data_IF_757919203034
#
_entry.id   IF_757919203034
#
_cell.length_a   1.000
_cell.length_b   1.000
_cell.length_c   1.000
_cell.angle_alpha   90.00
_cell.angle_beta   90.00
_cell.angle_gamma   90.00
#
_symmetry.space_group_name_H-M   'P 1'
#
loop_
_entity.id
_entity.type
_entity.pdbx_description
1 polymer ?
#
# COMPACT_ATOMS: atom_id res chain seq x y z
N UNK A 1 -10.32 15.36 15.41
CA UNK A 1 -9.45 14.09 15.70
C UNK A 1 -9.66 13.41 14.33
N UNK A 2 -7.83 13.09 14.01
CA UNK A 2 -8.52 12.39 12.56
C UNK A 2 -8.58 11.41 12.62
N UNK A 3 -8.68 10.75 11.57
CA UNK A 3 -9.05 8.96 11.22
C UNK A 3 -8.29 8.28 12.19
N UNK A 4 -6.95 8.51 12.01
CA UNK A 4 -6.06 7.81 12.80
C UNK A 4 -6.19 8.01 14.19
N UNK A 5 -6.48 8.97 15.00
CA UNK A 5 -6.51 9.35 16.54
C UNK A 5 -7.57 8.77 16.83
N UNK A 6 -8.70 8.63 16.31
CA UNK A 6 -10.14 7.75 16.32
C UNK A 6 -9.87 6.43 16.45
N UNK A 7 -9.20 6.07 15.65
CA UNK A 7 -9.40 4.49 15.56
C UNK A 7 -7.93 3.92 17.08
N UNK A 8 -6.92 4.53 16.73
CA UNK A 8 -5.96 4.47 17.97
C UNK A 8 -6.65 4.84 19.95
N UNK A 9 -7.48 5.54 19.61
CA UNK A 9 -8.27 5.71 20.96
C UNK A 9 -9.38 4.76 21.45
N UNK A 10 -10.23 4.57 19.87
CA UNK A 10 -11.18 3.44 20.24
C UNK A 10 -10.03 2.08 20.73
N UNK A 11 -9.41 1.69 20.11
CA UNK A 11 -8.30 0.42 20.49
C UNK A 11 -7.44 0.37 21.74
N UNK A 12 -7.54 1.31 22.14
CA UNK A 12 -7.02 1.93 23.64
C UNK A 12 -8.35 2.03 24.50
N UNK A 13 -9.40 1.93 23.89
CA UNK A 13 -9.92 1.70 25.11
C UNK A 13 -11.00 0.13 25.23
N UNK A 14 -10.68 -0.49 23.56
CA UNK A 14 -10.98 -1.72 23.76
C UNK A 14 -9.64 -2.60 24.88
N UNK A 15 -9.17 -2.47 25.29
CA UNK A 15 -7.75 -2.45 25.93
C UNK A 15 -7.92 -2.69 27.15
N UNK A 16 -8.59 -1.02 27.04
CA UNK A 16 -9.03 -0.68 28.69
C UNK A 16 -9.98 -1.98 29.49
N UNK A 17 -11.21 -2.41 28.44
CA UNK A 17 -12.60 -3.12 29.02
C UNK A 17 -11.41 -4.43 28.96
N UNK A 18 -10.71 -5.12 28.32
CA UNK A 18 -10.35 -6.92 27.99
C UNK A 18 -9.25 -6.44 29.80
N UNK A 19 -8.57 -5.28 30.28
CA UNK A 19 -7.93 -5.85 31.64
C UNK A 19 -9.25 -6.14 32.33
N UNK A 20 -10.49 -5.59 33.14
CA UNK A 20 -11.46 -6.18 33.30
C UNK A 20 -12.04 -7.85 33.45
N UNK A 21 -11.59 -8.31 32.57
CA UNK A 21 -11.53 -9.86 31.65
C UNK A 21 -12.84 -10.45 32.01
N UNK A 22 -14.08 -9.51 32.28
CA UNK A 22 -15.66 -10.14 31.84
C UNK A 22 -16.40 -9.00 31.32
N UNK A 23 -15.79 -9.40 29.63
CA UNK A 23 -17.00 -8.49 29.09
C UNK A 23 -18.01 -8.74 29.15
N UNK A 24 -18.87 -7.55 29.86
CA UNK A 24 -20.75 -7.83 30.15
C UNK A 24 -21.24 -6.94 28.63
N UNK A 25 -22.45 -7.29 28.97
CA UNK A 25 -23.58 -7.11 27.75
C UNK A 25 -23.50 -5.54 27.45
N UNK A 26 -23.37 -4.78 28.54
CA UNK A 26 -23.42 -3.38 28.86
C UNK A 26 -22.28 -2.63 27.97
N UNK A 27 -21.39 -3.39 27.89
CA UNK A 27 -19.41 -3.14 28.14
C UNK A 27 -19.92 -3.35 26.19
N UNK A 28 -20.55 -3.72 25.75
CA UNK A 28 -20.36 -4.26 24.23
C UNK A 28 -21.39 -3.13 23.77
N UNK A 29 -22.22 -2.95 24.44
CA UNK A 29 -23.41 -2.40 23.81
C UNK A 29 -22.56 -0.36 23.86
N UNK A 30 -21.78 -0.22 24.57
CA UNK A 30 -21.12 1.21 24.94
C UNK A 30 -19.83 0.99 24.03
N UNK A 31 -19.32 -0.20 23.40
CA UNK A 31 -18.58 -0.07 22.62
C UNK A 31 -18.72 -0.05 21.33
N UNK A 32 -19.85 -0.39 21.02
CA UNK A 32 -20.89 -0.16 19.36
C UNK A 32 -21.37 1.25 19.38
N UNK A 33 -21.76 2.11 20.97
CA UNK A 33 -21.80 3.51 20.97
C UNK A 33 -20.81 4.07 20.46
N UNK A 34 -19.56 3.97 21.46
CA UNK A 34 -18.45 4.58 20.86
C UNK A 34 -17.54 4.61 19.24
N UNK A 35 -17.57 3.65 18.76
CA UNK A 35 -17.51 3.37 17.51
C UNK A 35 -18.44 4.23 16.79
N UNK A 36 -19.64 4.30 17.04
CA UNK A 36 -20.35 5.22 16.19
C UNK A 36 -20.15 7.00 16.27
N UNK A 37 -20.08 7.04 17.62
CA UNK A 37 -19.49 8.24 17.95
C UNK A 37 -18.10 9.07 17.16
N UNK A 38 -17.13 7.67 17.40
CA UNK A 38 -15.81 8.28 16.19
C UNK A 38 -15.61 7.77 15.31
N UNK A 39 -16.95 7.35 14.50
CA UNK A 39 -17.51 6.98 13.43
C UNK A 39 -16.62 6.02 13.03
N UNK A 40 -15.84 5.07 13.28
CA UNK A 40 -15.02 3.75 13.34
C UNK A 40 -16.29 3.19 11.99
N UNK A 41 -15.08 2.47 10.75
CA UNK A 41 -15.94 1.80 10.07
C UNK A 41 -16.70 0.56 10.41
N UNK A 42 -17.44 -0.41 10.31
CA UNK A 42 -17.83 -1.49 10.73
C UNK A 42 -16.76 -2.34 10.74
N UNK A 43 -16.04 -2.39 8.79
CA UNK A 43 -14.68 -3.07 9.34
C UNK A 43 -13.89 -2.89 10.05
N UNK A 44 -13.13 -2.00 9.96
CA UNK A 44 -12.26 -1.20 11.59
C UNK A 44 -13.17 -1.87 12.84
N UNK A 45 -14.15 -1.90 12.97
CA UNK A 45 -15.12 -2.12 14.43
C UNK A 45 -14.38 -3.49 14.40
N UNK A 46 -15.13 -4.40 13.78
CA UNK A 46 -14.85 -6.11 13.52
C UNK A 46 -13.63 -6.32 13.55
N UNK A 47 -12.35 -5.58 12.78
CA UNK A 47 -10.84 -6.08 12.91
C UNK A 47 -10.54 -5.56 14.11
N UNK A 48 -10.86 -4.44 14.48
CA UNK A 48 -10.46 -4.06 16.46
C UNK A 48 -11.10 -4.87 17.71
N UNK A 49 -12.33 -5.46 17.05
CA UNK A 49 -12.49 -6.64 18.58
C UNK A 49 -11.89 -7.71 18.28
N UNK A 50 -11.78 -8.38 17.08
CA UNK A 50 -10.79 -9.47 16.96
C UNK A 50 -9.62 -9.37 17.04
N UNK A 51 -8.79 -8.57 17.12
CA UNK A 51 -7.33 -8.17 17.10
C UNK A 51 -7.22 -7.79 18.80
N UNK A 52 -8.01 -6.73 19.38
CA UNK A 52 -7.77 -6.47 20.94
C UNK A 52 -8.66 -8.16 21.62
N UNK A 53 -9.96 -8.63 21.57
CA UNK A 53 -10.89 -8.95 22.31
C UNK A 53 -10.45 -10.76 22.43
N UNK A 54 -9.88 -11.13 21.09
CA UNK A 54 -9.97 -12.83 20.52
C UNK A 54 -8.51 -12.83 21.33
N UNK A 55 -8.34 -13.77 21.92
CA UNK A 55 -6.88 -14.98 22.30
C UNK A 55 -6.32 -15.20 21.23
N UNK A 56 -5.06 -15.36 20.69
CA UNK A 56 -4.27 -16.19 19.43
C UNK A 56 -4.87 -16.96 19.07
N UNK A 57 -5.45 -18.18 19.58
CA UNK A 57 -6.18 -19.54 19.23
C UNK A 57 -7.23 -19.28 18.93
N UNK A 58 -8.43 -18.23 19.25
CA UNK A 58 -9.68 -17.86 18.41
C UNK A 58 -8.97 -16.90 17.15
N UNK A 59 -8.49 -15.46 17.48
CA UNK A 59 -8.24 -15.15 16.24
C UNK A 59 -7.38 -15.87 15.30
N UNK A 60 -6.98 -16.80 15.35
CA UNK A 60 -6.01 -17.83 14.15
C UNK A 60 -6.56 -18.53 13.46
N UNK A 61 -8.23 -18.99 13.45
CA UNK A 61 -9.38 -19.40 13.05
C UNK A 61 -10.02 -18.68 11.81
N UNK A 62 -10.20 -17.45 11.72
CA UNK A 62 -10.65 -16.94 10.49
C UNK A 62 -9.74 -16.46 9.65
N UNK A 63 -10.21 -16.44 8.05
CA UNK A 63 -9.45 -16.12 7.17
C UNK A 63 -9.66 -14.77 7.14
N UNK A 64 -8.77 -13.65 7.44
CA UNK A 64 -8.76 -12.06 7.53
C UNK A 64 -7.50 -11.62 6.92
N UNK A 65 -7.86 -10.94 5.63
CA UNK A 65 -6.92 -10.46 4.94
C UNK A 65 -5.78 -9.57 5.29
N UNK A 66 -6.22 -8.75 6.05
CA UNK A 66 -6.10 -7.68 6.82
C UNK A 66 -5.37 -7.72 8.57
N UNK A 67 -5.04 -9.34 8.52
CA UNK A 67 -3.90 -10.15 9.52
C UNK A 67 -3.01 -10.68 9.07
N UNK A 68 -2.46 -10.74 9.67
CA UNK A 68 -0.80 -11.09 9.81
C UNK A 68 -0.28 -12.14 10.53
N UNK A 69 0.00 -13.33 10.58
CA UNK A 69 1.27 -13.61 11.94
C UNK A 69 2.73 -13.93 11.52
N UNK A 70 3.00 -13.87 12.25
CA UNK A 70 4.61 -13.85 12.49
C UNK A 70 4.97 -14.81 14.05
N UNK A 71 5.52 -15.90 13.22
CA UNK A 71 5.50 -17.15 14.50
C UNK A 71 6.98 -18.24 14.21
N UNK A 72 7.41 -18.60 15.39
CA UNK A 72 8.91 -19.25 15.39
C UNK A 72 8.80 -20.56 14.51
N UNK A 73 7.67 -21.14 14.52
CA UNK A 73 7.58 -22.58 14.50
C UNK A 73 6.41 -22.59 12.90
N UNK A 74 6.98 -23.55 11.87
CA UNK A 74 5.70 -23.85 10.79
C UNK A 74 4.93 -24.73 11.79
N UNK A 75 3.68 -24.10 12.60
CA UNK A 75 2.65 -25.16 12.54
C UNK A 75 1.81 -25.55 11.86
N UNK A 76 2.53 -26.22 10.79
CA UNK A 76 1.51 -27.13 10.05
C UNK A 76 0.86 -28.08 10.42
N UNK A 77 0.30 -27.68 11.45
CA UNK A 77 -0.52 -28.95 12.22
C UNK A 77 -1.93 -28.46 12.23
N UNK A 78 -2.08 -28.68 10.40
CA UNK A 78 -3.89 -29.27 9.34
C UNK A 78 -3.07 -31.01 10.00
N UNK A 79 -4.04 -31.72 10.92
CA UNK A 79 -4.93 -32.79 10.56
C UNK A 79 -4.75 -32.73 9.60
N UNK A 80 -4.12 -33.97 8.63
CA UNK A 80 -4.13 -34.44 7.47
C UNK A 80 -5.27 -35.69 7.67
N UNK A 81 -6.53 -35.07 7.94
CA UNK A 81 -7.65 -35.79 7.99
C UNK A 81 -7.81 -36.39 5.96
N UNK A 82 -7.76 -37.38 5.90
CA UNK A 82 -8.52 -38.42 4.85
C UNK A 82 -8.97 -37.71 3.60
N UNK A 83 -7.88 -37.34 2.92
CA UNK A 83 -7.99 -36.57 1.54
C UNK A 83 -6.75 -36.16 0.70
N UNK A 84 -5.68 -36.53 0.77
CA UNK A 84 -4.55 -36.34 0.04
C UNK A 84 -4.92 -36.69 -1.69
N UNK A 85 -5.71 -37.17 -2.45
CA UNK A 85 -6.37 -37.16 -3.45
C UNK A 85 -7.01 -35.34 -4.60
N UNK A 86 -7.75 -34.95 -3.47
CA UNK A 86 -8.34 -33.88 -3.29
C UNK A 86 -7.67 -32.39 -3.30
N UNK A 87 -6.67 -32.57 -2.39
CA UNK A 87 -5.73 -31.59 -2.18
C UNK A 87 -4.94 -31.10 -3.29
N UNK A 88 -4.37 -32.57 -3.82
CA UNK A 88 -3.15 -32.31 -5.19
C UNK A 88 -4.33 -31.85 -6.42
N UNK A 89 -5.65 -32.11 -6.51
CA UNK A 89 -6.37 -31.11 -7.59
C UNK A 89 -7.02 -30.14 -7.08
N UNK A 90 -7.24 -29.53 -6.14
CA UNK A 90 -7.87 -28.47 -5.38
C UNK A 90 -7.55 -27.50 -6.78
N UNK A 91 -8.27 -26.13 -7.11
CA UNK A 91 -7.89 -25.21 -7.72
C UNK A 91 -7.25 -24.58 -6.99
N UNK A 92 -6.36 -23.38 -7.09
CA UNK A 92 -6.06 -22.58 -5.62
C UNK A 92 -6.61 -21.50 -5.65
N UNK A 93 -7.48 -21.67 -4.37
CA UNK A 93 -8.19 -21.27 -3.68
C UNK A 93 -7.77 -20.03 -2.93
N UNK A 94 -8.50 -19.11 -3.01
CA UNK A 94 -7.75 -17.44 -2.52
C UNK A 94 -7.95 -16.95 -0.55
N UNK A 95 -7.92 -18.88 0.01
CA UNK A 95 -7.85 -18.66 1.09
C UNK A 95 -6.85 -19.26 1.99
N UNK A 96 -5.73 -18.42 1.53
CA UNK A 96 -4.39 -18.84 2.88
C UNK A 96 -4.56 -17.63 4.15
N UNK A 97 -4.10 -18.45 5.51
CA UNK A 97 -4.10 -16.96 6.34
C UNK A 97 -2.40 -16.41 5.73
N UNK A 98 -2.18 -15.16 6.07
CA UNK A 98 -0.59 -14.77 6.02
C UNK A 98 -0.17 -14.97 6.87
N UNK A 99 1.34 -15.63 6.91
CA UNK A 99 2.33 -15.51 7.94
C UNK A 99 3.41 -15.14 7.48
N UNK A 100 4.07 -15.27 8.48
CA UNK A 100 5.89 -14.92 7.97
C UNK A 100 6.73 -16.11 9.32
N UNK A 101 7.29 -16.30 8.89
CA UNK A 101 8.47 -17.90 9.95
C UNK A 101 9.46 -17.19 10.09
N UNK A 102 9.58 -16.99 11.52
CA UNK A 102 11.04 -16.58 11.78
C UNK A 102 11.99 -17.65 12.83
N UNK A 103 12.38 -18.77 12.67
CA UNK A 103 12.78 -19.77 13.63
C UNK A 103 13.31 -19.45 14.82
N UNK A 104 14.06 -18.74 14.80
CA UNK A 104 14.60 -18.23 16.30
C UNK A 104 13.57 -17.04 17.22
N UNK A 105 12.28 -17.01 16.48
CA UNK A 105 10.92 -16.55 17.48
C UNK A 105 10.62 -17.78 18.54
N UNK A 106 11.06 -17.02 19.42
CA UNK A 106 9.86 -17.83 20.54
C UNK A 106 8.33 -16.85 20.66
N UNK A 107 7.47 -17.70 20.42
CA UNK A 107 6.03 -17.29 20.80
C UNK A 107 5.65 -16.50 19.62
N UNK A 108 4.15 -15.56 19.21
CA UNK A 108 4.09 -15.13 17.82
C UNK A 108 3.32 -13.68 18.15
N UNK A 109 3.45 -13.10 16.82
CA UNK A 109 2.67 -12.07 16.41
C UNK A 109 1.65 -11.80 16.12
N UNK A 110 0.75 -11.35 16.37
CA UNK A 110 -0.50 -10.66 15.56
C UNK A 110 -0.39 -9.79 15.42
N UNK A 111 -0.33 -9.14 13.70
CA UNK A 111 0.01 -8.27 13.36
C UNK A 111 -1.20 -7.60 12.30
N UNK A 112 -2.37 -6.56 12.17
CA UNK A 112 -3.24 -5.92 11.88
C UNK A 112 -3.05 -4.64 11.11
N UNK A 113 -3.67 -4.70 9.79
CA UNK A 113 -3.32 -3.25 8.87
C UNK A 113 -4.39 -2.80 9.04
N UNK A 114 -4.09 -1.22 9.52
CA UNK A 114 -5.03 -0.43 9.55
C UNK A 114 -5.58 -0.09 8.52
N UNK A 115 -6.62 -0.19 7.56
CA UNK A 115 -6.99 0.91 6.46
C UNK A 115 -7.06 2.40 6.65
N UNK A 116 -6.41 2.64 5.29
CA UNK A 116 -6.36 4.40 5.30
C UNK A 116 -4.97 4.88 6.44
N UNK A 117 -4.13 4.41 6.62
CA UNK A 117 -3.49 4.84 7.47
C UNK A 117 -2.24 4.23 7.21
N UNK A 118 -0.89 4.36 7.24
CA UNK A 118 0.24 4.11 7.12
C UNK A 118 1.01 3.10 8.48
N UNK A 119 0.16 2.72 9.09
CA UNK A 119 0.40 2.29 10.59
C UNK A 119 -0.05 0.72 10.35
N UNK A 120 0.78 -0.04 11.43
CA UNK A 120 -0.01 -1.26 11.76
C UNK A 120 0.17 -1.37 12.93
N UNK A 121 -0.99 -2.21 13.50
CA UNK A 121 -1.36 -2.78 14.95
C UNK A 121 -0.46 -3.63 15.26
N UNK A 122 0.67 -4.22 16.35
CA UNK A 122 1.10 -5.65 16.55
C UNK A 122 0.63 -5.73 18.04
N UNK A 123 0.58 -7.07 18.07
CA UNK A 123 0.17 -7.87 19.65
C UNK A 123 1.13 -9.13 20.06
N UNK A 124 1.95 -9.31 20.97
CA UNK A 124 2.86 -9.91 20.97
C UNK A 124 2.47 -10.82 22.19
N UNK A 125 2.61 -12.55 21.59
CA UNK A 125 2.55 -13.19 22.34
C UNK A 125 3.47 -14.64 22.80
N UNK A 126 3.81 -13.88 23.91
CA UNK A 126 5.11 -15.01 23.84
C UNK A 126 5.77 -14.00 25.08
N UNK A 127 6.69 -14.74 25.64
CA UNK A 127 7.82 -14.51 26.76
C UNK A 127 9.26 -13.47 26.36
N UNK A 128 9.50 -13.56 25.19
CA UNK A 128 10.80 -13.06 24.60
C UNK A 128 10.89 -11.53 24.74
N UNK A 129 12.01 -10.85 25.17
CA UNK A 129 11.59 -9.64 25.27
C UNK A 129 12.05 -8.63 23.84
N UNK A 130 11.06 -8.02 23.36
CA UNK A 130 11.01 -7.44 22.15
C UNK A 130 10.81 -5.98 22.51
N UNK A 131 11.73 -5.36 21.33
CA UNK A 131 11.91 -3.33 21.50
C UNK A 131 11.40 -3.32 19.75
N UNK A 132 10.52 -2.23 20.42
CA UNK A 132 10.30 -1.44 19.03
C UNK A 132 11.06 -0.08 19.00
N UNK A 133 11.76 0.45 17.92
CA UNK A 133 13.10 1.45 18.22
C UNK A 133 13.24 1.55 19.45
N UNK A 134 13.59 0.45 20.09
CA UNK A 134 14.46 0.34 21.47
C UNK A 134 13.64 1.08 22.60
N UNK A 135 12.24 1.00 22.14
CA UNK A 135 11.23 0.91 23.70
C UNK A 135 10.65 -0.35 23.90
N UNK A 136 10.72 -0.89 24.87
CA UNK A 136 10.27 -2.53 24.91
C UNK A 136 8.54 -1.96 24.66
N UNK A 137 8.16 -3.29 24.14
CA UNK A 137 6.96 -3.81 24.05
C UNK A 137 6.52 -4.78 25.18
N UNK A 138 5.28 -4.85 26.03
CA UNK A 138 4.61 -6.09 26.89
C UNK A 138 4.19 -6.76 25.98
N UNK A 139 4.10 -7.84 26.42
CA UNK A 139 3.30 -9.46 25.79
C UNK A 139 1.69 -8.81 26.25
N UNK A 140 0.85 -9.07 25.44
CA UNK A 140 -0.25 -9.39 24.94
C UNK A 140 -0.67 -7.70 24.80
N UNK A 141 -0.01 -6.72 25.10
CA UNK A 141 -0.73 -5.48 24.66
C UNK A 141 -0.53 -5.16 23.10
N UNK A 142 -1.17 -4.18 22.64
CA UNK A 142 -0.87 -3.65 21.46
C UNK A 142 -0.32 -2.14 21.44
N UNK A 143 0.81 -2.39 20.30
CA UNK A 143 1.33 -1.45 19.85
C UNK A 143 1.45 -1.16 18.11
N UNK A 144 1.83 0.48 18.27
CA UNK A 144 1.49 0.76 16.59
C UNK A 144 3.37 0.93 15.96
N UNK A 145 3.23 0.56 15.00
CA UNK A 145 4.55 0.17 13.93
C UNK A 145 4.28 1.18 12.74
N UNK A 146 5.40 2.29 12.97
CA UNK A 146 4.86 3.16 11.90
C UNK A 146 6.01 2.98 10.81
N UNK A 147 5.95 3.28 9.13
CA UNK A 147 6.70 2.89 8.62
C UNK A 147 8.64 3.35 8.71
N UNK A 148 8.71 3.73 9.84
CA UNK A 148 10.58 4.17 10.17
C UNK A 148 10.93 3.27 11.60
N UNK A 149 9.46 2.44 11.91
CA UNK A 149 9.91 1.45 13.34
C UNK A 149 10.26 0.48 12.60
N UNK A 150 11.34 -0.39 13.82
CA UNK A 150 11.94 -1.46 13.45
C UNK A 150 11.45 -2.08 14.56
N UNK A 151 11.24 -3.06 14.69
CA UNK A 151 10.87 -4.36 15.76
C UNK A 151 12.21 -4.91 15.77
N UNK A 152 12.90 -5.51 17.10
CA UNK A 152 14.11 -6.33 17.33
C UNK A 152 13.05 -6.62 18.49
N UNK A 153 13.70 -8.38 18.22
CA UNK A 153 13.04 -9.42 18.95
C UNK A 153 14.59 -10.29 19.49
N UNK A 154 14.73 -10.46 20.32
CA UNK A 154 16.12 -10.78 21.23
C UNK A 154 17.54 -10.16 20.87
N UNK A 155 18.32 -10.88 20.02
CA UNK A 155 19.47 -10.40 19.39
C UNK A 155 19.46 -10.49 17.68
N UNK A 156 18.23 -11.45 17.14
CA UNK A 156 19.25 -12.16 15.85
C UNK A 156 17.71 -11.87 14.68
N UNK A 157 16.82 -11.33 15.94
CA UNK A 157 15.33 -10.63 14.46
C UNK A 157 15.28 -9.46 14.47
N UNK A 158 14.97 -8.86 13.70
CA UNK A 158 15.32 -7.31 13.42
C UNK A 158 14.13 -7.51 11.98
N UNK A 159 12.70 -7.05 12.12
CA UNK A 159 11.44 -6.39 11.22
C UNK A 159 11.31 -5.22 10.83
N UNK A 160 11.70 -4.79 9.87
CA UNK A 160 11.16 -3.49 9.62
C UNK A 160 9.55 -3.32 8.67
N UNK A 161 8.87 -1.94 9.46
CA UNK A 161 7.42 -2.10 8.87
C UNK A 161 7.66 -2.90 7.26
N UNK A 162 8.73 -2.53 6.29
CA UNK A 162 8.47 -3.17 4.86
C UNK A 162 8.77 -4.88 5.10
N UNK A 163 9.63 -4.86 5.67
CA UNK A 163 9.39 -6.69 5.92
C UNK A 163 8.30 -6.92 5.70
N UNK A 164 7.47 -6.94 7.52
CA UNK A 164 5.59 -7.31 7.57
C UNK A 164 4.93 -7.03 6.63
N UNK A 165 4.62 -5.81 5.83
CA UNK A 165 4.56 -5.79 4.71
C UNK A 165 4.39 -6.49 3.69
N UNK A 166 5.91 -7.18 3.71
CA UNK A 166 5.47 -8.35 2.71
C UNK A 166 4.88 -9.43 2.56
N UNK A 167 4.75 -9.72 4.23
CA UNK A 167 3.86 -11.53 4.39
C UNK A 167 2.69 -10.80 4.29
N UNK A 168 1.92 -9.39 4.06
CA UNK A 168 0.54 -9.09 3.59
C UNK A 168 0.13 -9.18 2.17
N UNK A 169 1.66 -9.28 1.42
CA UNK A 169 1.35 -9.31 -0.45
C UNK A 169 1.15 -10.94 -0.99
N UNK A 170 1.39 -11.72 0.59
CA UNK A 170 1.47 -12.93 -0.60
C UNK A 170 0.19 -13.62 -0.90
N UNK A 171 -1.13 -13.18 -1.21
CA UNK A 171 -2.32 -13.67 -1.21
C UNK A 171 -3.07 -12.89 -2.10
N UNK A 172 -2.70 -11.14 -2.41
CA UNK A 172 -3.89 -10.51 -3.21
C UNK A 172 -3.58 -10.91 -4.18
N UNK A 173 -4.59 -11.50 -5.33
CA UNK A 173 -4.38 -11.12 -6.37
C UNK A 173 -5.41 -9.89 -6.82
N UNK A 174 -5.03 -9.15 -6.42
CA UNK A 174 -5.33 -7.80 -7.09
C UNK A 174 -3.85 -7.03 -6.58
N UNK A 175 -2.54 -7.27 -7.01
CA UNK A 175 -1.45 -6.65 -6.76
C UNK A 175 -1.72 -5.09 -6.28
N UNK A 176 -1.26 -4.36 -5.38
CA UNK A 176 -1.11 -3.21 -4.76
C UNK A 176 -0.02 -2.88 -5.25
N UNK A 177 -0.74 -1.80 -6.92
CA UNK A 177 0.79 -1.48 -7.71
C UNK A 177 1.15 -0.31 -6.32
N UNK A 178 2.86 -1.13 -5.89
CA UNK A 178 3.72 -0.41 -5.32
C UNK A 178 5.01 -0.15 -5.91
N UNK A 179 4.69 1.36 -5.94
CA UNK A 179 6.45 2.81 -6.79
C UNK A 179 6.94 3.19 -5.12
N UNK A 180 8.31 2.54 -5.27
CA UNK A 180 9.04 2.73 -4.34
C UNK A 180 11.26 3.37 -4.87
N UNK A 181 11.25 3.46 -3.97
CA UNK A 181 12.43 4.26 -4.06
C UNK A 181 13.27 3.97 -2.85
N UNK A 182 14.56 3.45 -3.53
CA UNK A 182 15.58 2.77 -1.89
C UNK A 182 16.86 3.58 -2.41
N UNK A 183 17.45 4.35 -1.39
CA UNK A 183 18.82 4.95 -1.61
C UNK A 183 19.37 6.13 -2.70
N UNK A 184 18.54 6.55 -3.39
CA UNK A 184 17.69 7.78 -4.32
C UNK A 184 19.05 9.10 -4.21
N UNK A 185 20.23 9.14 -4.95
CA UNK A 185 20.69 10.22 -5.35
C UNK A 185 21.37 10.37 -6.49
N UNK A 186 21.67 11.08 -6.93
CA UNK A 186 22.15 11.89 -8.19
C UNK A 186 23.25 12.92 -7.96
N UNK A 187 23.99 13.02 -8.60
CA UNK A 187 24.94 14.05 -8.71
C UNK A 187 25.20 14.71 -10.09
N UNK A 188 24.74 16.09 -10.18
CA UNK A 188 25.45 16.41 -11.71
C UNK A 188 26.51 17.25 -11.72
N UNK A 189 27.31 16.08 -12.06
CA UNK A 189 28.79 16.73 -12.19
C UNK A 189 28.98 17.77 -12.67
N UNK A 190 28.41 18.47 -13.62
CA UNK A 190 28.75 19.70 -14.31
C UNK A 190 27.92 21.66 -13.62
N UNK A 191 27.08 21.00 -12.90
CA UNK A 191 26.42 21.69 -11.91
C UNK A 191 26.77 21.75 -10.24
N UNK A 192 27.33 20.78 -9.69
CA UNK A 192 26.94 20.14 -8.10
C UNK A 192 26.06 20.24 -7.64
N UNK A 193 25.27 20.33 -8.61
CA UNK A 193 23.58 20.03 -8.04
C UNK A 193 23.10 19.07 -7.87
N UNK A 194 22.27 18.24 -7.18
CA UNK A 194 21.70 16.88 -7.08
C UNK A 194 20.91 16.40 -5.66
N UNK A 195 20.28 15.26 -5.80
CA UNK A 195 19.44 15.39 -4.35
C UNK A 195 19.83 14.53 -3.29
N UNK A 196 19.83 15.17 -2.52
CA UNK A 196 20.71 14.50 -1.00
C UNK A 196 19.49 12.80 -1.31
N UNK A 197 20.31 11.58 -0.67
CA UNK A 197 19.40 10.50 -0.22
C UNK A 197 18.07 10.65 -0.50
N UNK A 198 17.39 9.86 -0.82
CA UNK A 198 15.99 10.06 -0.25
C UNK A 198 15.54 8.54 -0.52
N UNK A 199 14.25 8.08 -0.04
CA UNK A 199 13.38 7.12 -0.05
C UNK A 199 12.34 7.22 0.15
N UNK A 200 11.27 6.23 -0.77
CA UNK A 200 9.71 6.19 -0.78
C UNK A 200 9.27 5.06 -0.87
N UNK A 201 7.52 5.04 -0.10
CA UNK A 201 7.34 3.93 -0.98
C UNK A 201 5.49 4.16 -1.08
N UNK A 202 5.00 4.07 -2.19
CA UNK A 202 3.27 4.61 -2.10
C UNK A 202 2.79 3.27 -2.97
N UNK A 203 1.56 3.07 -2.36
CA UNK A 203 0.62 2.38 -2.54
C UNK A 203 -0.51 3.37 -3.94
N UNK A 204 -1.01 2.35 -4.63
CA UNK A 204 -2.45 2.86 -5.61
C UNK A 204 -3.19 3.58 -4.79
N UNK A 205 -3.56 4.28 -5.91
CA UNK A 205 -4.83 5.24 -5.05
C UNK A 205 -4.38 6.64 -4.09
N UNK A 206 -2.85 6.86 -3.78
CA UNK A 206 -2.43 7.69 -2.75
C UNK A 206 -2.37 9.24 -3.85
N UNK A 207 -2.52 9.98 -3.71
CA UNK A 207 -2.22 11.35 -4.44
C UNK A 207 -0.65 11.69 -3.74
N UNK A 208 0.37 12.08 -4.55
CA UNK A 208 1.70 12.26 -4.08
C UNK A 208 1.69 13.96 -4.69
N UNK A 209 2.14 14.74 -3.73
CA UNK A 209 2.63 15.96 -3.91
C UNK A 209 3.91 15.84 -4.19
N UNK A 210 4.72 16.41 -4.86
CA UNK A 210 6.58 16.56 -4.51
C UNK A 210 6.20 18.27 -4.87
N UNK A 211 6.71 18.79 -3.68
CA UNK A 211 7.28 20.44 -3.80
C UNK A 211 8.78 20.40 -3.77
N UNK A 212 8.96 21.42 -4.28
CA UNK A 212 10.60 21.26 -4.92
C UNK A 212 10.93 22.99 -5.07
N UNK A 213 11.63 23.28 -4.88
CA UNK A 213 12.33 25.19 -4.70
C UNK A 213 12.01 25.77 -5.89
N UNK A 214 12.63 25.24 -6.80
CA UNK A 214 12.32 25.65 -8.16
C UNK A 214 12.10 24.57 -9.43
N UNK A 215 11.92 25.25 -10.47
CA UNK A 215 11.07 24.15 -11.83
C UNK A 215 12.31 23.30 -12.16
N UNK A 216 13.16 23.89 -12.14
CA UNK A 216 14.38 22.65 -12.39
C UNK A 216 14.67 21.39 -11.77
N UNK A 217 14.23 21.73 -10.11
CA UNK A 217 14.23 20.54 -9.18
C UNK A 217 12.99 19.79 -9.54
N UNK A 218 11.72 20.34 -10.09
CA UNK A 218 10.54 19.56 -10.14
C UNK A 218 10.83 18.79 -11.26
N UNK A 219 11.06 19.37 -12.35
CA UNK A 219 11.53 18.87 -13.70
C UNK A 219 12.67 17.61 -13.48
N UNK A 220 13.51 17.36 -12.55
CA UNK A 220 14.31 16.64 -12.70
C UNK A 220 14.42 15.62 -11.98
N UNK A 221 12.79 15.72 -10.72
CA UNK A 221 12.77 14.84 -9.92
C UNK A 221 11.37 13.59 -11.10
N UNK A 222 10.35 14.62 -11.88
CA UNK A 222 9.83 13.82 -12.86
C UNK A 222 10.75 12.62 -13.59
N UNK A 223 11.47 13.12 -14.01
CA UNK A 223 12.51 12.58 -15.22
C UNK A 223 13.18 11.47 -14.58
N UNK A 224 13.51 11.79 -13.03
CA UNK A 224 14.25 10.48 -12.29
C UNK A 224 13.47 9.50 -12.03
N UNK A 225 11.88 9.75 -11.57
CA UNK A 225 10.97 8.71 -11.38
C UNK A 225 10.47 8.25 -12.49
N UNK A 226 10.36 8.83 -13.66
CA UNK A 226 10.20 8.06 -15.07
C UNK A 226 10.97 7.22 -15.37
N UNK A 227 12.06 7.58 -15.00
CA UNK A 227 13.24 6.75 -15.26
C UNK A 227 14.42 7.30 -16.75
N UNK A 228 14.11 8.76 -16.89
CA UNK A 228 14.56 9.10 -18.01
C UNK A 228 15.71 9.30 -17.64
N UNK A 229 16.19 9.76 -16.46
CA UNK A 229 17.50 10.26 -15.29
C UNK A 229 17.67 8.76 -15.16
N UNK A 230 19.31 8.94 -15.23
CA UNK A 230 19.64 8.19 -14.14
C UNK A 230 19.68 8.27 -13.10
N UNK A 231 20.50 7.23 -12.08
CA UNK A 231 20.47 7.62 -10.66
C UNK A 231 22.10 7.34 -10.46
N UNK A 232 22.43 7.40 -9.72
CA UNK A 232 23.96 7.29 -9.41
C UNK A 232 24.15 6.52 -8.16
N UNK A 233 23.36 5.87 -7.62
CA UNK A 233 23.13 5.66 -6.24
C UNK A 233 21.39 5.06 -6.12
N UNK A 234 21.37 3.62 -5.95
CA UNK A 234 20.07 3.72 -5.22
C UNK A 234 18.84 3.08 -6.15
N UNK A 235 18.08 2.54 -6.22
CA UNK A 235 17.09 2.05 -7.08
C UNK A 235 15.72 2.23 -7.01
N UNK A 236 14.87 2.30 -7.58
CA UNK A 236 13.64 2.72 -8.24
C UNK A 236 12.89 1.57 -8.57
N UNK A 237 11.86 1.09 -7.82
CA UNK A 237 10.71 -0.25 -7.91
C UNK A 237 9.69 0.20 -8.80
N UNK A 238 9.00 -0.19 -9.46
CA UNK A 238 7.46 -0.26 -10.00
C UNK A 238 6.85 -1.70 -10.25
N UNK A 239 6.18 -2.09 -9.35
CA UNK A 239 5.36 -2.89 -9.05
C UNK A 239 6.49 -4.07 -9.06
N UNK A 240 7.82 -4.40 -8.55
CA UNK A 240 8.42 -5.41 -8.48
C UNK A 240 9.46 -5.04 -9.63
N UNK A 241 9.16 -4.20 -10.34
CA UNK A 241 10.18 -3.97 -11.75
C UNK A 241 11.24 -2.68 -11.49
N UNK A 242 12.55 -3.09 -11.39
CA UNK A 242 13.55 -1.87 -11.53
C UNK A 242 13.17 -0.77 -13.07
N UNK A 243 12.73 0.25 -12.86
CA UNK A 243 12.54 1.14 -13.81
C UNK A 243 13.27 1.41 -14.99
N UNK A 244 14.99 0.69 -14.43
CA UNK A 244 15.85 1.26 -15.43
C UNK A 244 15.70 -0.13 -15.90
N UNK A 245 16.10 -0.95 -15.47
CA UNK A 245 16.54 -2.38 -16.14
C UNK A 245 15.05 -2.90 -17.24
N UNK A 246 13.91 -2.99 -16.22
CA UNK A 246 12.69 -2.87 -17.12
C UNK A 246 11.79 -2.00 -17.79
N UNK A 247 12.39 -0.88 -18.40
CA UNK A 247 11.54 0.07 -19.04
C UNK A 247 10.05 -0.31 -20.14
N UNK A 248 10.75 -1.09 -20.57
CA UNK A 248 9.58 -1.60 -21.44
C UNK A 248 8.18 -1.87 -20.83
N UNK A 249 8.34 -2.66 -19.89
CA UNK A 249 7.16 -3.02 -18.59
C UNK A 249 6.69 -2.27 -17.90
N UNK A 250 7.59 -1.37 -17.33
CA UNK A 250 7.26 0.01 -16.81
C UNK A 250 6.28 1.16 -17.59
N UNK A 251 7.29 1.54 -18.48
CA UNK A 251 6.07 1.99 -19.11
C UNK A 251 4.58 2.00 -19.61
N UNK A 252 4.40 0.60 -19.81
CA UNK A 252 2.62 0.34 -20.05
C UNK A 252 2.18 0.72 -18.83
N UNK A 253 2.79 0.85 -17.61
CA UNK A 253 1.75 0.99 -16.35
C UNK A 253 1.80 2.00 -15.64
N UNK A 254 2.75 3.12 -16.57
CA UNK A 254 3.08 4.60 -15.72
C UNK A 254 2.29 5.46 -17.01
N UNK A 255 1.35 6.17 -16.67
CA UNK A 255 0.95 7.14 -17.85
C UNK A 255 2.07 8.60 -16.91
N UNK A 256 2.32 9.21 -18.21
CA UNK A 256 3.09 10.35 -17.76
C UNK A 256 2.47 11.46 -18.43
N UNK A 257 2.07 12.62 -17.89
CA UNK A 257 1.88 14.39 -18.89
C UNK A 257 3.14 14.97 -18.41
N UNK A 258 3.63 15.42 -19.62
CA UNK A 258 4.50 15.68 -19.57
C UNK A 258 4.35 17.62 -19.97
N UNK A 259 5.46 17.84 -18.74
CA UNK A 259 5.24 19.26 -18.68
C UNK A 259 5.37 20.34 -20.19
N UNK A 260 6.15 19.79 -21.01
CA UNK A 260 5.87 20.34 -22.17
C UNK A 260 4.34 19.68 -23.23
N UNK A 261 3.78 20.29 -23.96
CA UNK A 261 2.48 19.97 -24.46
C UNK A 261 2.88 18.89 -25.41
N UNK A 262 2.90 17.67 -25.59
CA UNK A 262 3.12 16.52 -26.68
C UNK A 262 1.64 16.48 -27.34
N UNK A 263 0.88 17.57 -28.29
CA UNK A 263 0.11 17.07 -28.94
C UNK A 263 0.23 18.94 -30.45
N UNK A 264 -0.43 18.13 -31.31
CA UNK A 264 -0.18 18.93 -32.67
C UNK A 264 -1.72 20.05 -32.28
N UNK A 265 -1.06 21.36 -32.91
CA UNK A 265 -2.09 22.35 -32.40
C UNK A 265 -2.83 22.60 -33.78
N UNK A 266 -2.52 21.89 -35.02
CA UNK A 266 -3.10 22.24 -35.97
C UNK A 266 -4.24 21.01 -36.39
N UNK A 267 -4.25 19.83 -35.03
CA UNK A 267 -5.35 18.41 -35.38
C UNK A 267 -6.16 18.69 -34.01
N UNK A 268 -7.50 18.29 -34.14
CA UNK A 268 -8.44 18.78 -33.15
C UNK A 268 -8.28 17.87 -32.13
N UNK A 269 -8.99 18.15 -30.72
CA UNK A 269 -8.87 17.56 -29.65
C UNK A 269 -8.82 15.82 -30.18
N UNK A 270 -9.95 15.14 -30.82
CA UNK A 270 -10.16 13.81 -30.86
C UNK A 270 -8.85 13.25 -32.06
N UNK A 271 -8.49 14.25 -32.89
CA UNK A 271 -7.34 13.49 -33.54
C UNK A 271 -6.37 12.98 -32.86
N UNK A 272 -5.64 14.16 -31.65
CA UNK A 272 -4.80 14.54 -30.74
C UNK A 272 -4.94 12.67 -29.87
N UNK A 273 -6.36 12.80 -29.64
CA UNK A 273 -6.41 11.15 -28.81
C UNK A 273 -6.17 10.14 -29.37
N UNK A 274 -7.35 10.14 -31.08
CA UNK A 274 -7.16 9.21 -31.37
C UNK A 274 -5.67 8.81 -31.78
N UNK A 275 -4.48 9.83 -32.42
CA UNK A 275 -3.33 9.74 -32.32
C UNK A 275 -2.66 9.01 -31.34
N UNK A 276 -2.89 9.23 -30.21
CA UNK A 276 -2.21 8.60 -28.80
C UNK A 276 -2.56 7.75 -28.65
N UNK A 277 -4.00 7.41 -29.07
CA UNK A 277 -4.83 5.65 -28.50
C UNK A 277 -3.75 4.45 -30.11
N UNK A 278 -3.47 5.22 -31.11
CA UNK A 278 -3.08 4.35 -31.85
C UNK A 278 -1.33 4.14 -31.63
N UNK A 279 -1.09 4.99 -31.00
CA UNK A 279 0.59 4.87 -30.85
C UNK A 279 0.56 4.05 -29.13
N UNK A 280 -0.13 4.06 -28.47
CA UNK A 280 0.05 3.26 -26.93
C UNK A 280 -0.46 1.81 -27.31
N UNK A 281 -1.57 2.15 -28.33
CA UNK A 281 -2.49 0.47 -28.48
C UNK A 281 -2.29 0.13 -30.40
N UNK A 282 -0.87 -0.37 -30.14
CA UNK A 282 -1.39 -0.60 -31.78
C UNK A 282 -2.24 -1.90 -32.83
N UNK A 283 -2.18 -2.59 -31.80
CA UNK A 283 -2.85 -3.91 -31.57
C UNK A 283 -4.92 -4.04 -31.80
N UNK A 284 -5.26 -2.70 -31.78
CA UNK A 284 -6.26 -2.29 -31.64
C UNK A 284 -6.50 -1.98 -32.60
N UNK A 285 -8.27 -2.13 -32.90
CA UNK A 285 -9.04 -2.01 -34.48
C UNK A 285 -9.80 -0.68 -34.42
N UNK A 286 -9.61 -0.08 -35.26
CA UNK A 286 -10.54 1.30 -35.65
C UNK A 286 -11.50 1.88 -35.02
N UNK A 287 -12.37 0.64 -34.97
CA UNK A 287 -13.31 0.75 -33.90
C UNK A 287 -13.30 0.87 -32.40
N UNK A 288 -12.35 -0.05 -32.24
CA UNK A 288 -12.09 -0.08 -30.75
C UNK A 288 -11.44 1.23 -29.83
N UNK A 289 -10.49 1.96 -31.28
CA UNK A 289 -9.85 3.17 -30.67
C UNK A 289 -10.78 4.16 -30.37
N UNK A 290 -11.74 4.21 -31.33
CA UNK A 290 -12.86 5.28 -31.56
C UNK A 290 -13.96 5.46 -30.09
N UNK A 291 -14.15 4.00 -29.86
CA UNK A 291 -14.88 4.05 -28.87
C UNK A 291 -14.02 4.27 -27.62
N UNK A 292 -12.51 4.32 -27.24
CA UNK A 292 -12.26 4.24 -26.36
C UNK A 292 -11.34 5.89 -26.47
N UNK A 293 -11.64 6.49 -27.55
CA UNK A 293 -11.46 7.87 -27.61
C UNK A 293 -12.77 8.85 -27.15
N UNK A 294 -13.92 8.41 -27.49
CA UNK A 294 -15.50 8.68 -27.12
C UNK A 294 -15.58 8.59 -25.59
N UNK A 295 -15.28 7.63 -25.48
CA UNK A 295 -15.15 7.54 -24.15
C UNK A 295 -13.89 8.46 -22.87
N UNK A 296 -12.90 8.44 -23.70
CA UNK A 296 -11.98 9.43 -22.90
C UNK A 296 -12.66 10.71 -22.76
N UNK A 297 -12.90 11.10 -24.48
CA UNK A 297 -13.38 12.84 -24.15
C UNK A 297 -14.75 12.67 -23.12
N UNK A 298 -15.68 11.81 -23.36
CA UNK A 298 -16.66 12.25 -22.16
C UNK A 298 -16.50 11.94 -20.93
N UNK A 299 -15.43 11.43 -20.40
CA UNK A 299 -14.96 10.78 -19.05
C UNK A 299 -14.10 12.48 -18.40
N UNK A 300 -13.44 12.82 -20.16
CA UNK A 300 -12.70 14.52 -19.30
C UNK A 300 -13.60 15.52 -19.26
N UNK A 301 -15.35 15.64 -19.78
CA UNK A 301 -16.25 16.44 -20.19
C UNK A 301 -15.92 17.58 -21.27
N UNK A 302 -14.84 16.71 -22.46
CA UNK A 302 -14.68 17.71 -23.59
C UNK A 302 -15.50 17.62 -24.96
N UNK A 303 -16.84 16.98 -24.98
CA UNK A 303 -17.61 16.64 -25.80
C UNK A 303 -17.62 18.14 -26.39
N UNK A 304 -18.18 19.12 -26.06
CA UNK A 304 -18.42 20.50 -26.83
C UNK A 304 -17.31 20.83 -27.54
N UNK A 305 -15.66 21.10 -27.10
CA UNK A 305 -14.96 21.04 -28.27
C UNK A 305 -13.87 20.01 -28.96
N UNK A 306 -14.42 18.89 -28.71
CA UNK A 306 -13.71 17.76 -29.06
C UNK A 306 -13.44 17.80 -30.72
N UNK A 307 -13.97 18.82 -31.00
CA UNK A 307 -13.81 18.80 -32.44
C UNK A 307 -13.14 20.27 -33.04
N UNK A 308 -12.37 21.30 -31.82
CA UNK A 308 -11.48 22.40 -32.45
C UNK A 308 -10.11 21.84 -31.81
N UNK A 309 -9.37 22.63 -32.71
CA UNK A 309 -7.86 22.53 -32.58
C UNK A 309 -7.38 22.93 -30.75
N UNK A 310 -5.86 22.09 -30.86
CA UNK A 310 -5.68 22.78 -29.31
C UNK A 310 -4.73 23.34 -29.46
N UNK A 311 -5.35 24.87 -28.86
CA UNK A 311 -4.23 25.75 -28.80
C UNK A 311 -3.72 25.59 -27.38
N UNK A 312 -4.33 25.80 -25.80
CA UNK A 312 -3.70 25.82 -24.71
C UNK A 312 -4.43 24.11 -24.25
N UNK A 313 -4.12 23.68 -23.53
CA UNK A 313 -4.64 22.59 -22.82
C UNK A 313 -4.36 22.94 -21.36
N UNK A 314 -4.87 23.53 -20.46
CA UNK A 314 -4.86 23.34 -18.99
C UNK A 314 -5.40 22.25 -18.30
N UNK A 315 -5.28 21.64 -17.84
CA UNK A 315 -6.13 20.50 -17.04
C UNK A 315 -5.73 20.78 -15.28
N UNK A 316 -6.76 21.24 -14.57
CA UNK A 316 -6.58 21.61 -13.04
C UNK A 316 -7.46 20.39 -12.62
N UNK A 317 -6.81 19.92 -11.54
CA UNK A 317 -7.35 18.94 -10.99
C UNK A 317 -8.17 19.46 -9.59
N UNK A 318 -9.50 20.27 -9.48
CA UNK A 318 -9.62 20.31 -7.93
C UNK A 318 -10.42 19.67 -7.46
N UNK A 319 -10.28 18.62 -6.31
CA UNK A 319 -10.64 18.06 -5.21
C UNK A 319 -11.57 19.06 -4.80
N UNK A 320 -12.92 18.83 -3.73
CA UNK A 320 -13.75 19.42 -2.89
C UNK A 320 -12.91 19.04 -2.15
N UNK A 321 -13.17 19.97 -1.38
CA UNK A 321 -12.61 20.19 0.30
C UNK A 321 -13.58 19.47 0.85
#
# INVERSE_FOLDING_TARGET
MNEEERLILFLSFLELIKLDKKVETEELQFVEFLASELHISRHDYQNSLMFILCDFTEAGHEINHDFLTITGSENNNYEELEGSWIEQNRPPEKDKKLFIVKKDLEGDFMIMKLQGINFLAGRYFGDQTCLLNNRKIFPEKFFLISQFDQLKVGNNIRLTFQDIMTGFKVNTPNASLIFAGENISTVQKKTNSGFAPFNFCEELGNLVVILCNDYYESRNISYLLTGQIKLDTGKIIFNSYNIYNERYRVHKMIGYVPFEPVYDSNISITQNFRFSARLAFPPYSEEKVQQLVEQTISNLGLEYISRIPVKILVILFLQNF
#
